data_IF_281377882010
#
_entry.id   IF_281377882010
#
_cell.length_a   1.000
_cell.length_b   1.000
_cell.length_c   1.000
_cell.angle_alpha   90.00
_cell.angle_beta   90.00
_cell.angle_gamma   90.00
#
_symmetry.space_group_name_H-M   'P 1'
#
loop_
_entity.id
_entity.type
_entity.pdbx_description
1 polymer ?
#
# COMPACT_ATOMS: atom_id res chain seq x y z
N UNK A 1 27.81 0.10 -15.86
CA UNK A 1 27.26 1.28 -15.89
C UNK A 1 25.92 1.75 -15.22
N UNK A 2 25.22 2.50 -15.12
CA UNK A 2 24.22 2.46 -14.14
C UNK A 2 22.69 2.37 -14.81
N UNK A 3 22.93 1.65 -16.13
CA UNK A 3 21.63 1.29 -16.83
C UNK A 3 21.12 0.21 -15.92
N UNK A 4 19.29 0.24 -15.90
CA UNK A 4 18.81 -0.75 -15.02
C UNK A 4 17.70 -1.19 -16.24
N UNK A 5 17.49 -2.04 -16.53
CA UNK A 5 16.62 -2.80 -17.47
C UNK A 5 15.53 -3.26 -17.22
N UNK A 6 14.43 -3.45 -17.79
CA UNK A 6 13.40 -3.81 -17.28
C UNK A 6 13.71 -5.94 -16.20
N UNK A 7 14.14 -6.48 -17.47
CA UNK A 7 14.86 -7.39 -16.73
C UNK A 7 15.69 -7.09 -15.35
N UNK A 8 16.17 -6.45 -15.10
CA UNK A 8 17.39 -6.50 -13.95
C UNK A 8 16.22 -6.51 -12.67
N UNK A 9 14.92 -5.90 -13.07
CA UNK A 9 14.17 -5.14 -11.71
C UNK A 9 13.15 -6.81 -11.15
N UNK A 10 12.98 -6.44 -10.19
CA UNK A 10 12.33 -8.15 -9.82
C UNK A 10 11.01 -7.86 -9.87
N UNK A 11 10.17 -9.12 -10.42
CA UNK A 11 8.66 -9.09 -10.43
C UNK A 11 8.18 -9.47 -9.31
N UNK A 12 7.04 -9.79 -8.64
CA UNK A 12 6.60 -10.37 -7.20
C UNK A 12 5.10 -10.45 -7.27
N UNK A 13 4.62 -11.32 -7.66
CA UNK A 13 3.12 -11.14 -8.27
C UNK A 13 2.07 -11.73 -6.51
N UNK A 14 1.67 -10.71 -6.27
CA UNK A 14 0.65 -10.78 -5.15
C UNK A 14 -1.14 -11.28 -5.70
N UNK A 15 -1.98 -11.85 -4.76
CA UNK A 15 -3.16 -12.14 -4.55
C UNK A 15 -3.96 -10.57 -5.44
N UNK A 16 -3.76 -9.60 -5.10
CA UNK A 16 -4.15 -8.32 -5.26
C UNK A 16 -3.82 -7.56 -7.19
N UNK A 17 -2.62 -8.17 -7.41
CA UNK A 17 -2.00 -7.62 -8.78
C UNK A 17 -0.61 -7.96 -8.50
N UNK A 18 0.47 -6.97 -8.19
CA UNK A 18 1.97 -7.67 -8.53
C UNK A 18 2.80 -6.07 -7.76
N UNK A 19 4.08 -6.13 -7.91
CA UNK A 19 5.24 -5.53 -7.45
C UNK A 19 5.91 -5.44 -8.75
N UNK A 20 6.66 -4.80 -8.65
CA UNK A 20 7.94 -4.54 -9.35
C UNK A 20 8.54 -3.62 -8.21
N UNK A 21 9.95 -4.09 -8.26
CA UNK A 21 11.43 -3.71 -7.85
C UNK A 21 11.86 -3.21 -8.35
N UNK A 22 12.03 -1.53 -8.53
CA UNK A 22 12.90 -1.19 -9.41
C UNK A 22 14.18 -1.30 -8.89
N UNK A 23 14.21 -0.95 -7.49
CA UNK A 23 15.10 -0.57 -6.78
C UNK A 23 15.25 -0.90 -5.35
N UNK A 24 16.33 -1.53 -4.42
CA UNK A 24 16.15 -1.87 -3.27
C UNK A 24 17.38 -1.83 -2.83
N UNK A 25 18.03 -1.14 -2.25
CA UNK A 25 18.98 -1.55 -1.23
C UNK A 25 19.67 -0.42 -0.24
N UNK A 26 20.68 -0.71 0.35
CA UNK A 26 20.50 0.02 1.78
C UNK A 26 20.40 1.56 2.27
N UNK A 27 19.89 2.45 1.19
CA UNK A 27 19.90 3.83 0.80
C UNK A 27 18.17 3.88 0.97
N UNK A 28 17.97 3.29 -0.41
CA UNK A 28 16.61 3.64 -0.49
C UNK A 28 15.95 2.59 -1.49
N UNK A 29 14.47 2.36 -1.57
CA UNK A 29 13.81 1.60 -2.38
C UNK A 29 12.96 2.35 -3.28
N UNK A 30 12.28 1.85 -4.70
CA UNK A 30 11.77 2.59 -5.12
C UNK A 30 10.61 1.21 -6.41
N UNK A 31 9.35 1.26 -5.86
CA UNK A 31 8.48 0.27 -6.21
C UNK A 31 7.58 0.71 -6.85
N UNK A 32 7.07 -0.20 -7.82
CA UNK A 32 5.76 0.27 -8.58
C UNK A 32 4.88 -0.88 -8.39
N UNK A 33 3.27 -0.55 -7.40
CA UNK A 33 2.79 -1.92 -6.71
C UNK A 33 1.32 -1.38 -7.94
N UNK A 34 0.79 -2.20 -8.63
CA UNK A 34 -0.39 -2.62 -9.50
C UNK A 34 -1.34 -3.01 -8.65
N UNK A 35 -2.14 -2.79 -8.48
CA UNK A 35 -3.46 -3.46 -7.56
C UNK A 35 -4.50 -2.90 -8.44
N UNK A 36 -5.29 -4.68 -8.65
CA UNK A 36 -7.04 -4.83 -9.94
C UNK A 36 -7.91 -3.69 -8.34
N UNK A 37 -8.84 -3.42 -9.55
CA UNK A 37 -9.89 -3.41 -9.43
C UNK A 37 -10.38 -4.02 -8.03
N UNK A 38 -11.33 -3.87 -7.07
CA UNK A 38 -11.76 -4.55 -5.79
C UNK A 38 -11.10 -5.42 -5.04
N UNK A 39 -9.85 -4.93 -5.12
CA UNK A 39 -8.69 -5.95 -4.06
C UNK A 39 -7.97 -5.23 -3.54
N UNK A 40 -7.68 -5.65 -2.28
CA UNK A 40 -6.89 -5.14 -1.07
C UNK A 40 -5.36 -5.67 -0.76
N UNK A 41 -4.34 -4.90 -0.17
CA UNK A 41 -3.59 -5.69 0.51
C UNK A 41 -3.76 -6.41 2.05
N UNK A 42 -3.05 -6.83 2.54
CA UNK A 42 -2.79 -6.73 3.84
C UNK A 42 -2.84 -5.62 4.83
N UNK A 43 -3.94 -5.82 6.15
CA UNK A 43 -3.24 -4.36 6.70
C UNK A 43 -2.18 -4.62 7.61
N UNK A 44 -1.12 -4.15 7.85
CA UNK A 44 -0.06 -4.55 7.98
C UNK A 44 1.17 -2.82 8.34
N UNK A 45 1.36 -3.29 8.82
CA UNK A 45 2.86 -2.04 9.28
C UNK A 45 4.35 -2.46 8.96
N UNK A 46 5.45 -1.37 8.66
CA UNK A 46 6.69 -2.18 9.07
C UNK A 46 7.05 -1.13 10.54
N UNK A 47 7.83 -1.94 10.87
CA UNK A 47 8.82 -1.18 12.41
C UNK A 47 9.85 -0.22 11.50
N UNK A 48 10.74 -0.81 10.63
CA UNK A 48 12.10 -0.10 9.73
C UNK A 48 11.45 1.06 8.83
N UNK A 49 10.51 0.35 8.01
CA UNK A 49 10.49 1.09 6.90
C UNK A 49 9.66 2.58 6.56
N UNK A 50 10.54 3.24 5.81
CA UNK A 50 9.63 4.76 6.11
C UNK A 50 9.23 5.13 4.97
N UNK A 51 8.15 5.30 4.67
CA UNK A 51 7.67 5.13 3.02
C UNK A 51 6.84 6.36 2.55
N UNK A 52 6.75 6.50 1.18
CA UNK A 52 5.66 7.65 0.34
C UNK A 52 4.85 6.53 -0.43
N UNK A 53 4.34 6.72 -0.74
CA UNK A 53 3.04 6.10 -1.28
C UNK A 53 2.56 7.37 -2.69
N UNK A 54 2.72 7.13 -3.68
CA UNK A 54 1.94 8.20 -4.59
C UNK A 54 1.31 7.26 -6.10
N UNK A 55 0.15 8.35 -5.80
CA UNK A 55 -0.93 7.34 -7.08
C UNK A 55 -0.59 8.08 -8.15
N UNK A 56 -0.25 7.13 -8.96
CA UNK A 56 0.25 7.37 -10.23
C UNK A 56 -1.32 7.69 -11.46
N UNK A 57 -2.22 6.49 -10.95
CA UNK A 57 -3.40 6.13 -11.66
C UNK A 57 -4.54 5.37 -11.00
N UNK A 58 -5.57 5.88 -11.37
CA UNK A 58 -6.88 4.77 -10.31
C UNK A 58 -7.38 5.80 -9.50
N UNK A 59 -7.75 4.85 -8.25
CA UNK A 59 -8.06 5.50 -7.35
C UNK A 59 -8.06 4.52 -5.84
N UNK A 60 -7.78 4.75 -4.92
CA UNK A 60 -7.58 3.97 -3.56
C UNK A 60 -8.45 4.26 -2.55
N UNK A 61 -8.93 3.78 -1.44
CA UNK A 61 -8.81 3.91 0.26
C UNK A 61 -8.15 3.48 0.34
N UNK A 62 -7.01 4.59 1.21
CA UNK A 62 -5.64 4.09 2.40
C UNK A 62 -6.38 4.07 3.55
N UNK A 63 -6.36 2.91 4.19
CA UNK A 63 -6.96 3.04 5.67
C UNK A 63 -5.91 2.86 6.62
N UNK A 64 -5.94 3.65 7.35
CA UNK A 64 -4.54 3.80 8.82
C UNK A 64 -5.17 3.80 9.76
N UNK A 65 -4.43 3.51 11.01
CA UNK A 65 -4.60 3.33 12.01
C UNK A 65 -3.24 3.41 12.48
N UNK A 66 -2.85 3.73 14.27
CA UNK A 66 -2.10 3.47 15.12
C UNK A 66 -2.09 2.29 15.92
N UNK A 67 -3.35 1.89 15.95
CA UNK A 67 -3.53 0.71 16.93
C UNK A 67 -4.01 -0.60 15.75
N UNK A 68 -3.46 -2.28 16.69
CA UNK A 68 -3.48 -3.25 16.14
C UNK A 68 -4.80 -3.76 15.84
N UNK A 69 -6.00 -3.46 16.85
CA UNK A 69 -7.30 -3.78 16.60
C UNK A 69 -7.37 -2.61 17.04
N UNK A 70 -7.70 -1.25 16.08
CA UNK A 70 -8.89 -0.13 16.39
C UNK A 70 -10.15 -0.10 16.10
N UNK A 71 -11.02 0.31 16.57
CA UNK A 71 -12.28 0.62 16.68
C UNK A 71 -12.80 1.22 15.52
N UNK A 72 -11.90 2.16 14.72
CA UNK A 72 -12.23 2.77 13.99
C UNK A 72 -10.60 2.76 13.35
N UNK A 73 -11.21 3.34 11.75
CA UNK A 73 -10.31 3.44 10.65
C UNK A 73 -10.52 4.17 10.23
N UNK A 74 -9.59 5.15 9.86
CA UNK A 74 -9.14 6.30 9.25
C UNK A 74 -8.77 5.77 7.58
N UNK A 75 -10.33 6.21 6.76
CA UNK A 75 -10.19 5.84 5.71
C UNK A 75 -10.06 7.15 4.24
N UNK A 76 -8.64 7.23 3.97
CA UNK A 76 -8.53 8.65 3.10
C UNK A 76 -8.51 7.86 1.62
N UNK A 77 -9.50 9.05 0.85
CA UNK A 77 -10.02 8.60 -0.39
C UNK A 77 -8.62 9.25 -1.41
N UNK A 78 -7.87 8.48 -1.77
CA UNK A 78 -6.75 8.75 -2.99
C UNK A 78 -6.68 8.73 -4.79
N UNK A 79 -7.14 9.87 -5.34
CA UNK A 79 -6.36 10.06 -6.91
C UNK A 79 -5.31 9.98 -7.11
N UNK A 80 -5.00 10.13 -8.80
CA UNK A 80 -4.00 10.38 -9.08
C UNK A 80 -3.39 11.87 -8.95
N UNK A 81 -2.12 11.78 -8.30
CA UNK A 81 -1.54 13.13 -7.80
C UNK A 81 -0.98 13.40 -5.94
N UNK A 82 -2.18 12.13 -5.76
CA UNK A 82 -2.03 12.67 -3.86
C UNK A 82 -0.93 11.27 -3.55
N UNK A 83 -0.16 11.65 -2.87
CA UNK A 83 0.72 10.98 -2.24
C UNK A 83 0.24 11.22 -0.35
N UNK A 84 0.60 9.79 0.30
CA UNK A 84 0.68 9.41 1.68
C UNK A 84 1.91 8.83 2.24
N UNK A 85 2.01 9.68 3.10
CA UNK A 85 3.47 9.27 3.90
C UNK A 85 3.10 8.42 5.16
N UNK A 86 3.29 6.67 4.82
CA UNK A 86 3.23 6.07 6.17
C UNK A 86 4.90 5.98 6.85
N UNK A 87 4.81 5.92 7.93
CA UNK A 87 5.57 5.85 8.79
C UNK A 87 5.69 5.05 9.82
N UNK A 88 6.92 4.44 9.78
CA UNK A 88 7.45 3.36 11.27
C UNK A 88 6.04 3.26 12.02
N UNK A 89 5.84 1.60 12.23
CA UNK A 89 4.61 1.69 13.20
C UNK A 89 3.40 1.40 12.63
N UNK A 90 3.00 2.38 11.43
CA UNK A 90 1.90 3.00 11.71
C UNK A 90 1.36 1.94 10.65
N UNK A 91 -0.22 1.35 10.98
CA UNK A 91 -0.86 0.38 9.87
C UNK A 91 -1.51 1.05 9.55
N UNK A 92 -1.66 0.29 7.90
CA UNK A 92 -2.25 0.74 7.14
C UNK A 92 -2.79 -0.37 5.85
N UNK A 93 -3.75 0.03 4.97
CA UNK A 93 -4.17 -0.89 4.31
C UNK A 93 -4.78 0.03 2.78
N UNK A 94 -4.50 -0.74 1.65
CA UNK A 94 -4.53 -0.13 0.54
C UNK A 94 -5.78 -0.68 -0.58
N UNK A 95 -7.48 -0.54 -0.31
CA UNK A 95 -8.07 -0.59 -1.32
C UNK A 95 -8.00 -0.30 -2.64
N UNK A 96 -8.04 -1.08 -4.02
CA UNK A 96 -8.32 -0.28 -5.18
C UNK A 96 -9.64 -0.09 -5.61
N UNK A 97 -10.39 0.99 -5.46
CA UNK A 97 -11.72 1.09 -6.08
C UNK A 97 -11.52 1.08 -7.61
N UNK A 98 -10.16 1.42 -7.91
CA UNK A 98 -10.50 0.95 -9.80
C UNK A 98 -9.13 0.16 -9.77
N UNK A 99 -8.56 0.48 -11.19
CA UNK A 99 -7.53 -0.49 -11.28
C UNK A 99 -6.10 0.54 -11.07
N UNK A 100 -4.85 0.25 -10.14
CA UNK A 100 -4.46 1.69 -9.73
C UNK A 100 -3.06 1.39 -9.70
N UNK A 101 -2.44 2.12 -10.16
CA UNK A 101 -0.61 2.11 -10.11
C UNK A 101 -0.29 2.91 -8.87
N UNK A 102 0.70 2.99 -8.09
CA UNK A 102 0.97 3.12 -6.89
C UNK A 102 2.99 3.23 -7.19
N UNK A 103 3.56 3.88 -6.83
CA UNK A 103 4.84 4.56 -6.93
C UNK A 103 4.83 4.25 -5.41
N UNK A 104 5.97 3.90 -5.20
CA UNK A 104 6.67 3.80 -3.46
C UNK A 104 7.81 3.85 -3.77
N UNK A 105 8.00 5.44 -2.59
CA UNK A 105 9.42 5.63 -2.54
C UNK A 105 9.44 5.35 -1.01
N UNK A 106 10.68 4.84 -0.73
CA UNK A 106 11.08 4.33 0.54
C UNK A 106 12.58 3.95 1.21
N UNK A 107 13.43 3.79 2.43
CA UNK A 107 13.99 3.11 2.63
C UNK A 107 14.20 1.61 2.43
N UNK A 108 15.19 0.93 2.74
CA UNK A 108 15.39 -0.39 2.28
C UNK A 108 14.17 -1.63 2.75
N UNK A 109 13.93 -2.16 2.24
CA UNK A 109 12.87 -3.49 2.05
C UNK A 109 13.26 -4.26 2.51
N UNK A 110 13.10 -5.04 3.51
CA UNK A 110 13.04 -6.38 4.18
C UNK A 110 12.09 -7.02 4.28
N UNK A 111 11.65 -8.07 3.96
CA UNK A 111 10.88 -9.00 3.78
C UNK A 111 10.36 -9.52 5.39
N UNK A 112 11.11 -9.51 6.05
CA UNK A 112 10.67 -9.65 7.93
C UNK A 112 10.22 -8.90 8.06
N UNK A 113 10.50 -7.04 7.37
CA UNK A 113 10.12 -6.27 8.20
C UNK A 113 8.62 -5.85 8.09
N UNK A 114 7.79 -7.24 7.93
CA UNK A 114 6.07 -6.99 7.14
C UNK A 114 5.16 -7.43 8.51
N UNK A 115 4.58 -7.02 9.41
CA UNK A 115 3.91 -7.42 10.45
C UNK A 115 2.15 -7.31 10.11
N UNK A 116 1.70 -8.33 9.85
CA UNK A 116 -0.02 -8.05 9.29
C UNK A 116 -0.64 -8.40 10.65
N UNK A 117 -2.03 -7.71 10.20
CA UNK A 117 -2.48 -7.56 11.11
C UNK A 117 -4.24 -7.87 10.72
N UNK A 118 -4.89 -9.18 10.97
CA UNK A 118 -5.33 -9.87 10.75
C UNK A 118 -7.50 -9.20 10.67
N UNK A 119 -7.50 -8.89 11.06
CA UNK A 119 -8.72 -8.30 11.42
C UNK A 119 -9.47 -7.16 10.68
N UNK A 120 -9.20 -6.34 9.94
CA UNK A 120 -9.39 -5.10 9.50
C UNK A 120 -10.78 -4.89 8.78
N UNK A 121 -11.23 -6.36 7.81
CA UNK A 121 -12.53 -6.55 7.60
C UNK A 121 -13.91 -6.10 8.34
N UNK A 122 -13.45 -6.56 9.48
CA UNK A 122 -14.70 -5.98 10.36
C UNK A 122 -15.00 -4.90 11.11
N UNK A 123 -13.93 -4.04 10.51
CA UNK A 123 -13.63 -2.72 11.41
C UNK A 123 -14.64 -1.59 10.66
N UNK A 124 -15.27 -0.76 11.76
CA UNK A 124 -16.07 0.32 10.76
C UNK A 124 -15.31 1.61 10.38
N UNK A 125 -15.65 1.99 9.26
CA UNK A 125 -14.87 3.12 8.65
C UNK A 125 -14.96 4.45 9.27
N UNK A 126 -14.26 5.10 9.89
CA UNK A 126 -14.50 6.41 10.87
C UNK A 126 -15.34 7.58 9.76
N UNK A 127 -15.70 7.87 8.87
CA UNK A 127 -15.65 8.81 7.96
C UNK A 127 -17.13 8.29 7.13
N UNK A 128 -17.80 9.41 6.15
CA UNK A 128 -19.26 9.12 5.50
C UNK A 128 -19.03 8.78 4.99
N UNK A 129 -17.88 7.83 4.44
CA UNK A 129 -17.80 7.20 2.90
C UNK A 129 -18.00 5.96 2.94
N UNK A 130 -18.75 5.36 1.65
CA UNK A 130 -19.76 3.85 1.69
C UNK A 130 -18.36 2.90 2.27
N UNK A 131 -18.91 2.13 2.39
CA UNK A 131 -18.19 0.72 2.86
C UNK A 131 -16.98 0.61 1.70
N UNK A 132 -16.06 0.16 1.73
CA UNK A 132 -15.29 -0.07 0.47
C UNK A 132 -15.74 -1.52 -0.26
N UNK A 133 -16.54 -2.48 0.83
CA UNK A 133 -16.52 -3.69 0.46
C UNK A 133 -17.94 -3.58 -0.47
N UNK A 134 -18.85 -2.56 -0.44
CA UNK A 134 -19.93 -2.36 -1.48
C UNK A 134 -19.11 -2.22 -3.26
N UNK A 135 -18.08 -1.43 -3.16
CA UNK A 135 -17.84 -0.93 -4.91
C UNK A 135 -16.86 -2.53 -4.91
N UNK A 136 -16.75 -3.11 -4.48
CA UNK A 136 -15.34 -4.31 -4.59
C UNK A 136 -16.67 -5.63 -4.96
N UNK A 137 -17.85 -5.45 -5.05
CA UNK A 137 -18.57 -6.45 -5.00
C UNK A 137 -19.61 -6.88 -6.35
#
# INVERSE_FOLDING_TARGET
MGLIKPEDMVYVPKRWGYEIWIVNNERYCGKKLFIRQGKWCSYHHHKVKDEVLYIESGRIWMNVSDEVDPKWIDAIDMTPGYAFHVKPDQKHQMHAVEDTIIVEFSTQHFDEDSYREEKLGTKLVRDNRPDPLEYMR
#
